data_IF_763221137959
#
_entry.id   IF_763221137959
#
_cell.length_a   1.000
_cell.length_b   1.000
_cell.length_c   1.000
_cell.angle_alpha   90.00
_cell.angle_beta   90.00
_cell.angle_gamma   90.00
#
_symmetry.space_group_name_H-M   'P 1'
#
loop_
_entity.id
_entity.type
_entity.pdbx_description
1 polymer ?
#
# COMPACT_ATOMS: atom_id res chain seq x y z
N UNK A 1 34.03 -20.03 -59.82
CA UNK A 1 32.96 -19.17 -60.48
C UNK A 1 31.90 -18.62 -59.05
N UNK A 2 32.13 -17.58 -59.69
CA UNK A 2 31.33 -16.08 -59.05
C UNK A 2 30.23 -16.00 -59.01
N UNK A 3 29.34 -16.01 -58.02
CA UNK A 3 28.03 -15.63 -57.34
C UNK A 3 27.98 -14.14 -57.18
N UNK A 4 27.32 -13.20 -57.87
CA UNK A 4 27.00 -11.90 -56.90
C UNK A 4 25.89 -12.26 -55.56
N UNK A 5 25.87 -10.89 -54.81
CA UNK A 5 25.04 -10.49 -53.94
C UNK A 5 23.52 -9.82 -54.77
N UNK A 6 22.93 -10.01 -54.01
CA UNK A 6 21.35 -9.38 -54.24
C UNK A 6 21.23 -8.02 -53.52
N UNK A 7 20.38 -6.78 -54.59
CA UNK A 7 20.58 -5.45 -54.87
C UNK A 7 20.25 -5.22 -53.16
N UNK A 8 21.12 -3.40 -53.24
CA UNK A 8 21.05 -2.83 -51.72
C UNK A 8 19.43 -1.65 -52.25
N UNK A 9 18.87 -1.82 -51.50
CA UNK A 9 17.84 -0.83 -51.42
C UNK A 9 18.42 0.50 -50.38
N UNK A 10 18.18 1.55 -51.41
CA UNK A 10 18.48 2.96 -50.85
C UNK A 10 18.11 3.21 -49.46
N UNK A 11 19.23 3.86 -49.46
CA UNK A 11 19.04 4.20 -47.41
C UNK A 11 18.13 5.59 -47.13
N UNK A 12 16.94 5.54 -46.33
CA UNK A 12 16.22 6.74 -46.19
C UNK A 12 16.61 7.71 -45.58
N UNK A 13 17.16 9.20 -45.91
CA UNK A 13 17.58 10.34 -45.31
C UNK A 13 16.96 10.44 -44.09
N UNK A 14 18.28 11.04 -43.11
CA UNK A 14 17.70 11.31 -41.70
C UNK A 14 16.58 12.48 -41.54
N UNK A 15 15.31 12.44 -41.27
CA UNK A 15 14.40 12.87 -41.04
C UNK A 15 14.76 13.83 -39.30
N UNK A 16 15.35 15.12 -39.37
CA UNK A 16 16.11 16.14 -39.08
C UNK A 16 14.96 16.44 -38.09
N UNK A 17 15.07 15.91 -36.72
CA UNK A 17 13.62 17.07 -35.58
C UNK A 17 13.62 18.10 -35.88
N UNK A 18 12.73 18.73 -36.32
CA UNK A 18 12.18 20.56 -36.00
C UNK A 18 12.18 20.39 -34.53
N UNK A 19 12.96 21.38 -34.28
CA UNK A 19 12.74 22.20 -32.83
C UNK A 19 11.50 22.26 -32.11
N UNK A 20 11.12 21.81 -31.26
CA UNK A 20 9.74 21.85 -30.40
C UNK A 20 10.16 23.17 -29.71
N UNK A 21 9.45 24.68 -29.72
CA UNK A 21 10.04 25.23 -28.85
C UNK A 21 9.66 24.58 -27.32
N UNK A 22 10.45 25.09 -26.46
CA UNK A 22 10.31 25.11 -25.35
C UNK A 22 9.39 25.56 -24.38
N UNK A 23 8.69 25.93 -23.71
CA UNK A 23 7.76 26.68 -23.18
C UNK A 23 8.40 28.04 -22.66
N UNK A 24 7.87 29.16 -23.29
CA UNK A 24 8.25 30.47 -22.95
C UNK A 24 8.37 31.02 -21.74
N UNK A 25 9.36 31.22 -21.19
CA UNK A 25 9.41 31.92 -19.79
C UNK A 25 8.61 33.40 -19.96
N UNK A 26 7.23 32.87 -19.21
CA UNK A 26 6.26 34.31 -19.00
C UNK A 26 6.29 35.17 -18.72
N UNK A 27 6.87 36.33 -19.20
CA UNK A 27 7.63 37.75 -18.79
C UNK A 27 6.08 38.54 -18.52
N UNK A 28 6.08 38.21 -17.33
CA UNK A 28 5.03 40.14 -17.33
C UNK A 28 4.27 40.50 -17.79
N UNK A 29 3.13 40.13 -18.47
CA UNK A 29 2.01 40.85 -19.14
C UNK A 29 0.95 41.54 -17.88
N UNK A 30 1.35 42.54 -17.59
CA UNK A 30 -0.32 43.46 -16.80
C UNK A 30 -1.54 43.21 -17.59
N UNK A 31 -2.55 43.05 -16.62
CA UNK A 31 -3.79 41.79 -16.80
C UNK A 31 -5.08 43.26 -17.68
N UNK A 32 -5.28 42.97 -19.21
CA UNK A 32 -5.99 43.39 -19.77
C UNK A 32 -6.61 41.87 -20.41
N UNK A 33 -8.01 41.93 -19.90
CA UNK A 33 -9.13 41.05 -20.25
C UNK A 33 -9.93 40.81 -18.75
N UNK A 34 -11.15 41.30 -18.73
CA UNK A 34 -12.30 40.93 -18.27
C UNK A 34 -12.91 40.03 -18.60
N UNK A 35 -12.77 38.70 -18.43
CA UNK A 35 -13.82 37.48 -17.77
C UNK A 35 -13.14 36.03 -17.08
N UNK A 36 -13.72 35.51 -16.41
CA UNK A 36 -14.07 36.46 -14.94
C UNK A 36 -13.52 35.54 -13.87
N UNK A 37 -13.59 36.42 -12.49
CA UNK A 37 -13.87 35.64 -11.52
C UNK A 37 -14.34 34.35 -11.32
N UNK A 38 -15.48 34.39 -12.22
CA UNK A 38 -16.78 33.47 -11.80
C UNK A 38 -16.39 32.29 -11.86
N UNK A 39 -15.34 31.88 -13.19
CA UNK A 39 -15.10 30.13 -13.46
C UNK A 39 -14.10 30.10 -12.37
N UNK A 40 -13.23 30.44 -11.99
CA UNK A 40 -12.13 30.04 -10.91
C UNK A 40 -12.67 30.12 -9.84
N UNK A 41 -13.74 30.75 -9.31
CA UNK A 41 -14.42 30.82 -8.17
C UNK A 41 -15.69 29.67 -8.12
N UNK A 42 -16.39 29.02 -9.37
CA UNK A 42 -17.01 28.51 -9.39
C UNK A 42 -16.11 26.84 -9.60
N UNK A 43 -15.13 26.85 -10.41
CA UNK A 43 -14.55 25.69 -9.67
C UNK A 43 -13.47 25.69 -8.16
N UNK A 44 -13.59 26.60 -7.57
CA UNK A 44 -13.05 26.90 -6.29
C UNK A 44 -14.00 26.15 -5.65
N UNK A 45 -15.45 26.39 -5.60
CA UNK A 45 -16.43 25.90 -4.66
C UNK A 45 -16.92 24.50 -5.16
N UNK A 46 -16.68 24.05 -6.48
CA UNK A 46 -16.46 22.52 -6.59
C UNK A 46 -15.87 21.96 -5.78
N UNK A 47 -14.40 22.14 -6.09
CA UNK A 47 -13.43 21.58 -4.68
C UNK A 47 -13.52 21.74 -3.23
N UNK A 48 -14.22 22.53 -2.78
CA UNK A 48 -14.98 22.80 -1.48
C UNK A 48 -15.69 21.78 -1.52
N UNK A 49 -16.67 21.50 -2.66
CA UNK A 49 -18.20 20.76 -1.96
C UNK A 49 -17.27 19.27 -1.78
N UNK A 50 -15.83 18.94 -3.49
CA UNK A 50 -15.73 17.68 -3.37
C UNK A 50 -14.57 16.88 -2.14
N UNK A 51 -13.94 18.14 -1.32
CA UNK A 51 -13.33 18.08 -0.09
C UNK A 51 -14.48 17.62 1.02
N UNK A 52 -15.88 18.62 1.15
CA UNK A 52 -16.48 18.11 2.42
C UNK A 52 -16.97 16.37 1.79
N UNK A 53 -17.51 16.11 0.77
CA UNK A 53 -17.52 14.82 0.37
C UNK A 53 -16.77 13.62 0.86
N UNK A 54 -15.72 14.11 0.03
CA UNK A 54 -14.58 13.06 0.47
C UNK A 54 -14.15 13.14 2.09
N UNK A 55 -14.28 14.75 3.09
CA UNK A 55 -14.09 14.68 4.32
C UNK A 55 -15.03 13.51 5.08
N UNK A 56 -16.26 13.69 4.48
CA UNK A 56 -17.71 12.83 4.89
C UNK A 56 -17.26 11.30 4.80
N UNK A 57 -16.97 11.11 3.41
CA UNK A 57 -16.83 9.60 3.03
C UNK A 57 -15.61 9.10 3.80
N UNK A 58 -14.83 9.71 3.97
CA UNK A 58 -13.40 9.21 4.63
C UNK A 58 -12.49 8.80 3.51
N UNK A 59 -13.01 9.65 2.49
CA UNK A 59 -12.14 9.76 1.02
C UNK A 59 -12.24 8.26 -0.21
N UNK A 60 -13.93 8.27 0.34
CA UNK A 60 -14.49 7.20 -0.96
C UNK A 60 -15.26 7.67 -1.73
N UNK A 61 -15.26 7.75 -3.19
CA UNK A 61 -16.24 8.15 -4.15
C UNK A 61 -17.99 7.32 -3.81
N UNK A 62 -18.86 8.22 -3.55
CA UNK A 62 -19.96 7.84 -3.31
C UNK A 62 -20.03 7.32 -5.33
N UNK A 63 -19.88 8.31 -5.68
CA UNK A 63 -20.60 8.11 -7.53
C UNK A 63 -19.71 6.91 -7.80
N UNK A 64 -18.20 6.98 -7.93
CA UNK A 64 -17.63 5.47 -8.50
C UNK A 64 -18.34 4.55 -7.88
N UNK A 65 -18.68 3.99 -6.51
CA UNK A 65 -19.15 2.75 -6.08
C UNK A 65 -20.59 2.66 -6.47
N UNK A 66 -21.84 3.74 -6.58
CA UNK A 66 -22.82 3.36 -7.14
C UNK A 66 -22.60 3.30 -8.99
N UNK A 67 -21.81 3.15 -9.47
CA UNK A 67 -21.67 3.23 -10.96
C UNK A 67 -21.30 1.83 -10.94
N UNK A 68 -20.33 1.37 -10.01
CA UNK A 68 -19.53 -0.03 -10.18
C UNK A 68 -20.76 -0.94 -10.06
N UNK A 69 -21.43 -0.63 -8.89
CA UNK A 69 -22.81 -2.19 -8.17
C UNK A 69 -23.63 -1.34 -9.63
N UNK A 70 -23.82 -0.48 -10.23
CA UNK A 70 -25.37 -0.30 -11.56
C UNK A 70 -24.75 -1.41 -12.65
N UNK A 71 -23.20 -1.35 -13.03
CA UNK A 71 -22.83 -1.83 -14.06
C UNK A 71 -22.90 -3.41 -13.92
N UNK A 72 -22.31 -3.70 -12.77
CA UNK A 72 -22.53 -5.36 -12.50
C UNK A 72 -23.75 -5.60 -12.50
N UNK A 73 -24.94 -4.73 -12.01
CA UNK A 73 -25.74 -5.65 -11.54
C UNK A 73 -26.53 -5.67 -12.72
N UNK A 74 -26.71 -4.51 -13.60
CA UNK A 74 -27.12 -4.05 -15.03
C UNK A 74 -26.92 -5.43 -15.64
N UNK A 75 -25.23 -5.96 -16.15
CA UNK A 75 -24.91 -6.51 -16.41
C UNK A 75 -25.19 -7.88 -16.31
N UNK A 76 -25.04 -8.23 -14.73
CA UNK A 76 -25.30 -9.70 -14.03
C UNK A 76 -27.19 -10.23 -14.40
N UNK A 77 -27.74 -9.49 -14.42
CA UNK A 77 -29.35 -9.46 -14.47
C UNK A 77 -29.07 -9.87 -16.36
N UNK A 78 -29.16 -9.51 -17.25
CA UNK A 78 -28.74 -9.63 -18.78
C UNK A 78 -27.71 -10.74 -18.97
N UNK A 79 -27.50 -11.73 -18.37
CA UNK A 79 -26.70 -12.62 -18.88
C UNK A 79 -27.49 -13.92 -18.01
N UNK A 80 -27.96 -14.70 -18.52
CA UNK A 80 -28.70 -15.37 -18.05
C UNK A 80 -28.52 -16.67 -18.08
N UNK A 81 -26.85 -17.63 -18.98
CA UNK A 81 -25.81 -18.20 -18.92
C UNK A 81 -25.45 -18.30 -17.35
N UNK A 82 -25.05 -17.03 -16.76
CA UNK A 82 -24.06 -16.90 -16.04
C UNK A 82 -25.10 -16.85 -14.59
N UNK A 83 -25.99 -16.45 -14.67
CA UNK A 83 -26.93 -16.68 -13.68
C UNK A 83 -27.41 -17.84 -13.56
N UNK A 84 -27.54 -18.51 -14.37
CA UNK A 84 -28.26 -20.37 -14.38
C UNK A 84 -26.61 -21.17 -13.73
N UNK A 85 -25.75 -20.79 -14.06
CA UNK A 85 -24.39 -21.20 -13.42
C UNK A 85 -24.32 -21.00 -12.22
N UNK A 86 -24.39 -19.63 -11.78
CA UNK A 86 -24.38 -19.26 -10.57
C UNK A 86 -25.71 -20.35 -9.33
N UNK A 87 -26.69 -20.37 -10.23
CA UNK A 87 -27.71 -21.19 -9.47
C UNK A 87 -27.49 -22.54 -9.21
N UNK A 88 -26.74 -23.01 -10.38
CA UNK A 88 -26.50 -24.02 -10.44
C UNK A 88 -25.00 -24.86 -9.50
N UNK A 89 -24.24 -23.67 -9.12
CA UNK A 89 -23.12 -23.88 -8.04
C UNK A 89 -23.58 -23.70 -7.01
N UNK A 90 -24.83 -22.70 -6.39
CA UNK A 90 -25.68 -22.69 -5.42
C UNK A 90 -26.07 -24.03 -4.69
N UNK A 91 -26.68 -24.94 -5.77
CA UNK A 91 -27.59 -25.90 -5.67
C UNK A 91 -26.23 -26.98 -4.84
N UNK A 92 -25.09 -26.57 -5.68
CA UNK A 92 -24.13 -28.00 -5.76
C UNK A 92 -23.71 -27.86 -4.20
N UNK A 93 -22.83 -26.40 -3.93
CA UNK A 93 -22.95 -26.21 -2.70
C UNK A 93 -23.96 -26.30 -1.38
N UNK A 94 -25.21 -26.11 -1.29
CA UNK A 94 -26.11 -26.44 -0.32
C UNK A 94 -25.80 -27.75 -0.18
N UNK A 95 -25.96 -28.59 -1.18
CA UNK A 95 -26.27 -30.49 -1.42
C UNK A 95 -24.40 -30.63 -0.19
N UNK A 96 -23.47 -30.03 -0.68
CA UNK A 96 -22.25 -30.52 -0.40
C UNK A 96 -22.28 -30.39 1.58
N UNK A 97 -22.82 -29.13 1.85
CA UNK A 97 -23.03 -28.48 3.21
C UNK A 97 -23.79 -29.51 4.21
N UNK A 98 -25.43 -29.41 3.34
CA UNK A 98 -25.87 -30.62 3.90
C UNK A 98 -25.29 -31.99 4.08
N UNK A 99 -24.88 -32.92 3.15
CA UNK A 99 -24.18 -33.54 3.76
C UNK A 99 -23.20 -33.77 4.73
N UNK A 100 -22.25 -32.52 5.12
CA UNK A 100 -21.29 -32.16 5.71
C UNK A 100 -22.45 -32.12 6.98
N UNK A 101 -23.22 -31.50 7.18
CA UNK A 101 -23.78 -31.42 8.32
C UNK A 101 -24.46 -32.75 8.96
N UNK A 102 -24.80 -33.43 8.12
CA UNK A 102 -24.99 -34.92 8.25
C UNK A 102 -24.06 -35.82 9.34
N UNK A 103 -23.07 -35.88 8.16
CA UNK A 103 -21.87 -36.25 8.97
C UNK A 103 -21.56 -35.56 10.17
N UNK A 104 -21.28 -34.52 10.22
CA UNK A 104 -20.74 -34.11 11.02
C UNK A 104 -21.61 -33.81 12.90
N UNK A 105 -23.41 -34.03 12.50
CA UNK A 105 -24.19 -34.28 13.71
C UNK A 105 -23.37 -35.64 14.47
N UNK A 106 -22.40 -36.35 13.54
CA UNK A 106 -22.70 -38.36 14.36
C UNK A 106 -21.95 -38.46 15.31
N UNK A 107 -20.90 -37.15 14.89
CA UNK A 107 -19.55 -37.54 15.32
C UNK A 107 -18.32 -37.97 14.47
N UNK A 108 -19.10 -38.24 13.51
CA UNK A 108 -17.88 -38.75 12.18
C UNK A 108 -17.14 -37.63 11.91
N UNK A 109 -15.53 -38.01 11.79
CA UNK A 109 -14.35 -37.28 11.05
C UNK A 109 -14.99 -37.05 9.66
N UNK A 110 -15.43 -35.75 9.31
CA UNK A 110 -16.37 -35.12 8.12
C UNK A 110 -15.31 -34.30 7.27
N UNK A 111 -14.74 -34.92 6.29
CA UNK A 111 -14.13 -33.84 4.88
C UNK A 111 -14.64 -32.59 4.90
N UNK A 112 -13.98 -31.61 5.26
CA UNK A 112 -14.37 -30.29 4.73
C UNK A 112 -15.17 -29.97 3.71
N UNK A 113 -16.29 -29.41 3.48
CA UNK A 113 -16.82 -28.80 2.48
C UNK A 113 -16.13 -28.22 1.46
N UNK A 114 -15.03 -26.97 2.16
CA UNK A 114 -14.15 -26.44 1.11
C UNK A 114 -12.95 -25.91 2.59
N UNK A 115 -11.65 -25.74 1.69
CA UNK A 115 -10.60 -25.06 2.90
C UNK A 115 -10.69 -23.62 2.46
N UNK A 116 -10.18 -23.02 3.73
CA UNK A 116 -9.99 -21.58 3.82
C UNK A 116 -9.23 -21.13 2.65
N UNK A 117 -9.24 -19.73 1.70
CA UNK A 117 -7.73 -19.28 1.04
C UNK A 117 -6.49 -19.26 1.65
N UNK A 118 -5.77 -19.50 1.59
CA UNK A 118 -4.14 -19.15 1.99
C UNK A 118 -4.02 -17.58 2.59
N UNK A 119 -3.90 -17.51 3.67
CA UNK A 119 -4.06 -16.17 4.66
C UNK A 119 -4.82 -16.12 5.43
N UNK A 120 -6.16 -17.09 5.03
CA UNK A 120 -7.06 -17.10 5.92
C UNK A 120 -7.10 -17.92 7.12
N UNK A 121 -7.16 -17.42 8.39
CA UNK A 121 -6.73 -17.85 9.92
C UNK A 121 -7.70 -18.16 10.64
N UNK A 122 -8.99 -17.22 9.93
CA UNK A 122 -10.13 -17.25 10.85
C UNK A 122 -10.42 -18.53 11.74
N UNK A 123 -10.35 -19.30 11.23
CA UNK A 123 -10.64 -20.95 11.67
C UNK A 123 -10.08 -21.89 11.95
N UNK A 124 -8.89 -21.36 12.50
CA UNK A 124 -7.62 -22.16 12.49
C UNK A 124 -7.67 -22.84 13.90
N UNK A 125 -8.29 -22.35 14.56
CA UNK A 125 -8.02 -22.79 16.36
C UNK A 125 -9.08 -24.39 16.21
N UNK A 126 -8.94 -24.94 16.57
CA UNK A 126 -9.69 -26.31 16.88
C UNK A 126 -10.60 -26.59 17.24
N UNK A 127 -11.34 -25.51 17.72
CA UNK A 127 -12.86 -25.60 18.43
C UNK A 127 -13.73 -25.25 17.35
N UNK A 128 -13.33 -25.03 16.13
CA UNK A 128 -14.13 -24.57 14.76
C UNK A 128 -13.77 -25.82 14.22
N UNK A 129 -13.36 -27.09 14.55
CA UNK A 129 -13.61 -28.17 14.17
C UNK A 129 -15.21 -29.24 14.73
N UNK A 130 -15.29 -28.33 15.63
CA UNK A 130 -16.95 -29.04 16.37
C UNK A 130 -17.65 -28.96 15.82
N UNK A 131 -18.80 -29.93 16.42
CA UNK A 131 -20.36 -29.01 16.23
C UNK A 131 -21.18 -28.29 17.05
N UNK A 132 -21.51 -26.96 16.75
CA UNK A 132 -22.56 -26.91 15.80
C UNK A 132 -21.02 -25.64 14.98
N UNK A 133 -19.60 -25.12 15.57
CA UNK A 133 -19.30 -24.38 15.01
C UNK A 133 -18.35 -24.95 13.48
N UNK A 134 -18.34 -26.09 13.12
CA UNK A 134 -17.75 -26.05 11.92
C UNK A 134 -18.66 -26.68 10.59
N UNK A 135 -19.81 -26.20 11.18
CA UNK A 135 -20.90 -26.08 9.89
C UNK A 135 -21.20 -24.58 9.81
N UNK A 136 -21.07 -23.90 11.05
CA UNK A 136 -20.84 -21.93 10.74
C UNK A 136 -19.92 -22.20 9.94
N UNK A 137 -18.64 -22.40 10.20
CA UNK A 137 -17.46 -21.94 9.45
C UNK A 137 -17.08 -22.45 7.80
N UNK A 138 -18.06 -23.93 7.63
CA UNK A 138 -17.79 -24.01 6.38
C UNK A 138 -19.12 -23.60 5.51
N UNK A 139 -20.22 -23.10 6.17
CA UNK A 139 -21.93 -22.12 5.35
C UNK A 139 -20.77 -21.22 5.04
N UNK A 140 -19.84 -20.37 6.23
CA UNK A 140 -19.14 -18.80 5.60
C UNK A 140 -18.64 -18.84 4.35
N UNK A 141 -17.69 -19.80 4.52
CA UNK A 141 -17.02 -20.21 3.41
C UNK A 141 -17.14 -20.23 2.36
N UNK A 142 -18.14 -21.24 2.08
CA UNK A 142 -18.81 -21.71 0.81
C UNK A 142 -19.70 -20.35 0.22
N UNK A 143 -20.32 -19.61 0.84
CA UNK A 143 -21.36 -18.27 1.00
C UNK A 143 -20.29 -17.17 0.24
N UNK A 144 -19.35 -17.24 0.94
CA UNK A 144 -17.80 -16.17 0.63
C UNK A 144 -17.55 -16.92 -1.10
N UNK A 145 -17.12 -17.81 -1.33
CA UNK A 145 -16.30 -18.64 -2.29
C UNK A 145 -17.77 -18.67 -3.37
N UNK A 146 -18.91 -18.52 -3.09
CA UNK A 146 -20.38 -18.02 -3.67
C UNK A 146 -20.49 -16.76 -4.35
N UNK A 147 -20.16 -15.45 -3.19
CA UNK A 147 -20.06 -14.39 -3.75
C UNK A 147 -19.12 -14.00 -4.74
N UNK A 148 -17.81 -14.51 -4.70
CA UNK A 148 -16.26 -14.53 -5.38
C UNK A 148 -17.23 -14.92 -6.97
N UNK A 149 -17.59 -16.08 -7.09
CA UNK A 149 -18.75 -16.46 -8.35
C UNK A 149 -19.47 -15.65 -8.80
N UNK A 150 -20.07 -14.61 -8.10
CA UNK A 150 -21.47 -13.48 -7.81
C UNK A 150 -20.63 -12.44 -9.01
N UNK A 151 -19.81 -12.22 -8.48
CA UNK A 151 -18.89 -10.62 -8.67
C UNK A 151 -17.58 -10.83 -9.70
N UNK A 152 -16.91 -11.95 -9.68
CA UNK A 152 -16.44 -12.27 -11.15
C UNK A 152 -16.61 -12.66 -12.51
N UNK A 153 -16.58 -12.62 -13.43
CA UNK A 153 -16.49 -12.70 -14.78
C UNK A 153 -18.38 -12.86 -15.06
N UNK A 154 -18.55 -11.49 -15.07
CA UNK A 154 -19.74 -10.95 -15.29
C UNK A 154 -19.89 -10.58 -16.72
N UNK A 155 -20.23 -11.10 -17.78
CA UNK A 155 -19.61 -10.97 -19.17
C UNK A 155 -20.75 -9.20 -19.44
N UNK A 156 -19.38 -8.17 -20.00
CA UNK A 156 -19.92 -6.82 -20.04
C UNK A 156 -19.47 -5.88 -19.10
N UNK A 157 -19.40 -6.31 -17.87
CA UNK A 157 -18.60 -5.74 -16.48
C UNK A 157 -17.07 -5.07 -17.17
N UNK A 158 -16.91 -4.23 -16.58
CA UNK A 158 -15.47 -3.62 -16.71
C UNK A 158 -14.85 -4.08 -15.42
N UNK A 159 -13.80 -4.28 -15.82
CA UNK A 159 -12.61 -5.64 -14.56
C UNK A 159 -12.53 -4.19 -13.58
N UNK A 160 -12.11 -3.03 -13.67
CA UNK A 160 -12.09 -2.26 -12.59
C UNK A 160 -13.52 -2.22 -12.04
N UNK A 161 -14.89 -2.39 -12.01
CA UNK A 161 -15.93 -2.49 -11.58
C UNK A 161 -16.36 -3.49 -10.65
N UNK A 162 -15.79 -4.65 -11.48
CA UNK A 162 -15.61 -5.95 -11.12
C UNK A 162 -14.81 -6.41 -9.76
N UNK A 163 -13.49 -5.38 -9.80
CA UNK A 163 -12.75 -5.53 -8.45
C UNK A 163 -13.24 -4.87 -7.49
N UNK A 164 -13.72 -3.80 -7.97
CA UNK A 164 -14.51 -2.92 -6.44
C UNK A 164 -15.65 -3.56 -6.01
N UNK A 165 -16.38 -3.88 -6.85
CA UNK A 165 -18.02 -4.94 -6.77
C UNK A 165 -16.86 -5.91 -5.64
N UNK A 166 -16.73 -7.14 -6.10
CA UNK A 166 -15.84 -8.26 -5.41
C UNK A 166 -15.09 -7.60 -4.02
N UNK A 167 -14.50 -6.71 -4.21
CA UNK A 167 -14.18 -6.37 -2.96
C UNK A 167 -14.39 -5.58 -1.61
N UNK A 168 -15.77 -5.15 -2.01
CA UNK A 168 -17.48 -5.07 -1.44
C UNK A 168 -18.03 -5.23 -0.57
N UNK A 169 -18.44 -6.99 -1.97
CA UNK A 169 -19.08 -8.00 -1.18
C UNK A 169 -18.31 -8.50 -0.59
N UNK A 170 -16.86 -8.66 -0.28
CA UNK A 170 -16.16 -9.48 0.72
C UNK A 170 -15.92 -8.88 1.70
N UNK A 171 -15.97 -7.18 1.66
CA UNK A 171 -15.90 -5.86 3.00
C UNK A 171 -17.41 -6.82 3.70
N UNK A 172 -18.17 -6.48 3.07
CA UNK A 172 -19.78 -6.91 3.82
C UNK A 172 -19.83 -8.37 4.78
N UNK A 173 -19.37 -9.17 3.41
CA UNK A 173 -19.55 -10.81 4.09
C UNK A 173 -18.65 -11.08 5.52
N UNK A 174 -17.51 -10.09 5.20
CA UNK A 174 -16.34 -10.57 6.51
C UNK A 174 -16.91 -9.41 7.97
N UNK A 175 -18.20 -8.88 7.57
CA UNK A 175 -18.90 -7.98 8.93
C UNK A 175 -19.81 -9.03 9.54
N UNK A 176 -19.99 -10.06 8.73
CA UNK A 176 -20.83 -10.89 9.23
C UNK A 176 -20.33 -12.54 9.43
N UNK A 177 -18.86 -12.73 9.65
CA UNK A 177 -18.28 -13.87 9.50
C UNK A 177 -18.42 -14.14 10.70
N UNK A 178 -18.56 -15.53 10.95
CA UNK A 178 -18.49 -16.29 12.37
C UNK A 178 -17.76 -16.28 13.53
N UNK A 179 -16.57 -15.56 12.95
CA UNK A 179 -15.22 -15.47 14.05
C UNK A 179 -15.37 -13.73 14.74
N UNK A 180 -16.61 -12.74 13.79
CA UNK A 180 -16.25 -11.53 14.36
C UNK A 180 -17.49 -11.09 15.41
N UNK A 181 -18.47 -12.43 15.21
CA UNK A 181 -19.47 -12.10 16.50
C UNK A 181 -19.47 -12.95 17.24
N UNK A 182 -19.34 -12.50 18.64
CA UNK A 182 -18.88 -13.06 20.23
C UNK A 182 -19.59 -14.39 20.39
N UNK A 183 -21.04 -14.70 20.02
CA UNK A 183 -21.84 -15.35 20.32
C UNK A 183 -21.77 -16.61 19.50
N UNK A 184 -21.12 -16.52 18.09
CA UNK A 184 -20.77 -17.30 17.16
C UNK A 184 -18.93 -18.25 17.26
N UNK A 185 -18.36 -17.24 17.93
CA UNK A 185 -16.77 -17.53 17.86
C UNK A 185 -16.83 -18.25 19.17
N UNK A 186 -16.36 -20.09 18.83
CA UNK A 186 -15.69 -20.86 20.13
C UNK A 186 -14.92 -20.23 21.04
N UNK A 187 -14.07 -19.20 20.72
CA UNK A 187 -12.97 -19.30 21.26
C UNK A 187 -13.20 -18.20 22.09
N UNK A 188 -14.26 -17.13 22.11
CA UNK A 188 -14.70 -16.24 22.73
C UNK A 188 -15.31 -16.90 23.36
N UNK A 189 -16.59 -17.50 23.06
CA UNK A 189 -17.21 -18.08 24.26
C UNK A 189 -16.56 -19.24 25.17
N UNK A 190 -15.78 -19.97 24.68
CA UNK A 190 -14.81 -20.85 25.60
C UNK A 190 -13.83 -19.70 27.08
N UNK A 191 -13.49 -18.63 26.48
CA UNK A 191 -12.42 -17.30 26.94
C UNK A 191 -13.97 -17.32 28.08
N UNK A 192 -14.53 -16.84 27.64
CA UNK A 192 -15.99 -16.32 28.29
C UNK A 192 -16.24 -17.02 30.00
N UNK A 193 -16.62 -18.11 29.44
CA UNK A 193 -16.90 -19.35 30.41
C UNK A 193 -15.36 -19.93 31.49
N UNK A 194 -14.41 -19.46 30.89
CA UNK A 194 -13.04 -19.47 31.98
C UNK A 194 -12.99 -18.33 32.31
N UNK A 195 -13.02 -17.58 31.94
CA UNK A 195 -12.86 -15.50 33.13
C UNK A 195 -14.34 -15.30 33.55
N UNK A 196 -15.17 -15.90 33.78
CA UNK A 196 -16.46 -15.93 33.82
C UNK A 196 -17.05 -14.55 33.51
N UNK A 197 -16.62 -14.10 32.19
CA UNK A 197 -17.19 -12.85 31.45
C UNK A 197 -16.18 -11.91 31.74
N UNK A 198 -15.08 -11.86 32.40
CA UNK A 198 -14.14 -10.99 32.79
C UNK A 198 -13.35 -10.25 31.50
N UNK A 199 -13.31 -10.96 30.65
CA UNK A 199 -12.38 -10.44 28.98
C UNK A 199 -13.70 -9.76 28.81
N UNK A 200 -15.12 -10.12 28.26
CA UNK A 200 -15.89 -9.10 28.08
C UNK A 200 -15.91 -7.94 28.95
N UNK A 201 -15.83 -7.26 29.71
CA UNK A 201 -15.80 -6.07 30.67
C UNK A 201 -14.62 -5.54 30.26
N UNK A 202 -13.24 -6.19 30.12
CA UNK A 202 -12.14 -5.85 29.88
C UNK A 202 -12.03 -5.60 28.21
N UNK A 203 -12.78 -6.01 27.54
CA UNK A 203 -12.77 -5.55 26.18
C UNK A 203 -13.26 -4.46 26.10
N UNK A 204 -14.35 -3.78 26.69
CA UNK A 204 -15.46 -2.58 27.05
C UNK A 204 -14.60 -1.54 27.59
N UNK A 205 -13.64 -2.34 28.74
CA UNK A 205 -12.93 -1.15 29.12
C UNK A 205 -12.00 -0.65 28.40
N UNK A 206 -11.09 -1.64 27.50
CA UNK A 206 -10.49 -1.20 26.41
C UNK A 206 -10.82 -0.06 25.29
N UNK A 207 -11.95 -0.69 24.81
CA UNK A 207 -13.02 0.11 24.01
C UNK A 207 -13.24 1.60 24.34
N UNK A 208 -13.66 1.73 25.38
CA UNK A 208 -14.07 3.12 25.87
C UNK A 208 -12.26 3.81 26.27
N UNK A 209 -11.18 3.38 26.19
CA UNK A 209 -10.49 3.83 26.55
C UNK A 209 -9.83 3.98 25.13
N UNK A 210 -9.77 3.66 24.20
CA UNK A 210 -9.38 3.46 22.83
C UNK A 210 -10.38 4.69 22.27
N UNK A 211 -11.78 4.69 22.50
CA UNK A 211 -12.63 5.89 22.13
C UNK A 211 -11.95 7.26 22.67
N UNK A 212 -11.76 7.66 23.95
CA UNK A 212 -11.23 8.19 25.22
C UNK A 212 -9.68 8.87 24.41
N UNK A 213 -8.98 7.86 24.24
CA UNK A 213 -8.07 8.77 23.62
C UNK A 213 -7.88 9.07 21.41
N UNK A 214 -8.65 8.57 21.28
CA UNK A 214 -9.04 9.42 20.02
C UNK A 214 -9.46 10.57 19.87
N UNK A 215 -10.64 10.54 20.88
CA UNK A 215 -11.30 12.14 21.12
C UNK A 215 -10.41 12.94 21.62
N UNK A 216 -9.34 13.06 22.62
CA UNK A 216 -8.46 13.80 22.94
C UNK A 216 -7.16 13.69 21.98
N UNK A 217 -7.00 13.07 20.76
CA UNK A 217 -5.64 12.80 20.16
C UNK A 217 -4.43 12.32 20.76
N UNK A 218 -4.78 11.49 21.62
CA UNK A 218 -3.57 10.79 22.60
C UNK A 218 -3.50 9.68 21.70
N UNK A 219 -2.03 9.25 21.87
CA UNK A 219 -1.51 8.01 21.60
C UNK A 219 -2.44 6.77 21.93
N UNK A 220 -1.67 6.09 20.88
CA UNK A 220 -2.58 4.35 21.92
C UNK A 220 -1.78 3.93 22.82
N UNK A 221 -2.56 3.05 23.48
CA UNK A 221 -2.11 2.17 24.63
C UNK A 221 -0.94 1.65 24.13
N UNK A 222 0.74 1.81 25.38
CA UNK A 222 1.58 1.69 24.95
C UNK A 222 2.44 2.08 24.05
N UNK A 223 2.37 2.83 23.39
CA UNK A 223 3.05 3.62 22.19
C UNK A 223 4.12 4.41 23.09
N UNK A 224 3.88 4.83 24.30
CA UNK A 224 4.50 5.12 25.64
C UNK A 224 6.31 4.46 25.57
N UNK A 225 6.18 3.49 25.75
CA UNK A 225 7.17 2.14 25.78
C UNK A 225 7.93 2.20 24.53
N UNK A 226 8.09 3.25 23.58
CA UNK A 226 8.69 3.07 22.43
C UNK A 226 9.09 4.57 21.91
N UNK A 227 9.65 5.27 23.02
CA UNK A 227 10.23 6.18 22.66
C UNK A 227 11.62 6.78 21.60
N UNK A 228 11.00 7.53 20.09
CA UNK A 228 12.62 7.05 19.54
C UNK A 228 13.35 8.09 19.82
N UNK A 229 14.79 7.33 19.63
CA UNK A 229 15.63 7.88 20.43
C UNK A 229 16.45 7.22 21.46
N UNK A 230 15.60 6.38 22.47
CA UNK A 230 15.67 5.88 23.58
C UNK A 230 15.11 4.58 23.60
N UNK A 231 14.25 4.04 22.82
CA UNK A 231 13.31 2.95 22.84
C UNK A 231 13.66 2.23 21.20
N UNK A 232 13.63 2.77 20.60
CA UNK A 232 13.66 2.99 18.81
C UNK A 232 14.44 3.46 18.20
N UNK A 233 14.92 3.49 17.26
CA UNK A 233 15.96 4.25 16.39
C UNK A 233 17.44 4.80 17.12
N UNK A 234 17.62 3.65 18.28
CA UNK A 234 18.95 3.92 18.97
C UNK A 234 20.19 3.71 18.32
N UNK A 235 20.55 3.17 17.10
CA UNK A 235 21.62 2.76 16.48
C UNK A 235 22.41 4.47 16.33
N UNK A 236 23.72 4.37 17.01
CA UNK A 236 24.65 5.48 17.36
C UNK A 236 24.80 6.13 15.89
N UNK A 237 24.45 7.41 15.99
CA UNK A 237 24.53 8.33 14.91
C UNK A 237 24.58 10.01 15.20
N UNK A 238 25.13 10.39 14.02
CA UNK A 238 25.06 11.96 14.00
C UNK A 238 24.20 12.50 12.68
N UNK A 239 23.73 13.78 13.15
CA UNK A 239 22.82 14.48 11.92
C UNK A 239 24.21 15.07 11.52
N UNK A 240 24.58 14.48 10.04
CA UNK A 240 25.71 15.59 8.93
C UNK A 240 25.32 16.38 8.04
N UNK A 241 23.92 16.59 7.83
CA UNK A 241 23.44 17.59 6.82
C UNK A 241 22.05 17.65 7.51
N UNK A 242 21.57 18.86 6.44
CA UNK A 242 20.38 19.00 7.47
C UNK A 242 19.75 20.58 6.09
N UNK A 243 18.55 20.50 5.63
CA UNK A 243 18.09 21.39 4.85
C UNK A 243 16.49 21.38 5.19
N UNK A 244 15.64 22.26 4.25
CA UNK A 244 14.49 22.17 4.72
C UNK A 244 13.38 20.89 4.32
N UNK A 245 13.66 19.85 3.81
CA UNK A 245 13.45 18.35 3.47
C UNK A 245 13.73 17.71 4.27
N UNK A 246 14.48 17.52 4.56
CA UNK A 246 15.41 16.65 5.08
C UNK A 246 16.89 16.67 6.30
N UNK A 247 16.81 15.81 7.15
CA UNK A 247 17.76 15.34 7.93
C UNK A 247 18.75 14.19 7.23
N UNK A 248 20.09 14.48 7.04
CA UNK A 248 20.93 13.21 6.62
C UNK A 248 21.77 12.51 7.79
N UNK A 249 21.91 11.78 8.23
CA UNK A 249 22.07 11.11 9.80
C UNK A 249 23.52 9.96 9.04
N UNK A 250 24.34 9.85 9.46
CA UNK A 250 25.53 9.20 9.10
C UNK A 250 25.69 8.22 10.82
N UNK A 251 25.77 6.77 10.52
CA UNK A 251 25.38 6.16 11.77
C UNK A 251 27.02 5.50 12.34
N UNK A 252 27.61 5.89 13.17
CA UNK A 252 28.70 5.64 14.04
C UNK A 252 29.16 4.12 13.93
N UNK A 253 30.54 3.90 13.26
CA UNK A 253 31.22 2.60 12.49
C UNK A 253 31.26 2.08 13.92
N UNK A 254 30.38 0.31 14.28
CA UNK A 254 30.80 -0.41 14.96
C UNK A 254 31.90 -1.19 14.62
N UNK A 255 32.79 -1.25 13.50
CA UNK A 255 33.99 -1.86 13.22
C UNK A 255 35.31 -1.32 13.68
N UNK A 256 36.61 -1.99 13.29
CA UNK A 256 37.59 -1.36 13.42
C UNK A 256 38.21 -0.74 11.93
N UNK A 257 37.32 -1.37 10.84
CA UNK A 257 37.27 -0.93 9.40
C UNK A 257 36.42 -0.89 7.99
N UNK A 258 36.11 0.05 7.28
CA UNK A 258 34.61 -0.87 6.68
C UNK A 258 34.90 -0.72 5.56
N UNK A 259 34.00 -0.87 4.76
CA UNK A 259 34.11 -0.71 2.97
C UNK A 259 34.28 0.55 2.83
N UNK A 260 34.64 0.32 1.61
CA UNK A 260 35.52 1.59 0.85
C UNK A 260 33.91 2.71 0.35
N UNK A 261 32.87 1.96 -0.38
CA UNK A 261 31.75 2.16 -0.58
C UNK A 261 30.65 2.48 0.23
N UNK A 262 30.21 3.73 1.22
CA UNK A 262 29.04 3.81 1.85
C UNK A 262 27.77 3.44 1.11
N UNK A 263 26.98 3.20 1.89
CA UNK A 263 25.53 2.73 2.08
C UNK A 263 24.36 3.50 1.89
N UNK A 264 23.74 4.48 1.24
CA UNK A 264 22.48 5.59 1.44
C UNK A 264 21.54 4.88 1.34
N UNK A 265 20.61 4.92 2.71
CA UNK A 265 19.34 4.77 2.63
C UNK A 265 18.13 5.90 2.66
N UNK A 266 17.09 5.71 1.61
CA UNK A 266 15.96 6.41 1.54
C UNK A 266 15.18 5.47 1.40
N UNK A 267 14.62 5.97 2.55
CA UNK A 267 13.20 5.63 3.29
C UNK A 267 12.01 5.93 2.21
N UNK A 268 10.76 5.80 2.39
CA UNK A 268 9.34 5.88 2.50
C UNK A 268 8.85 7.34 3.54
N UNK A 269 8.55 8.47 2.66
CA UNK A 269 8.40 9.73 3.66
C UNK A 269 6.37 9.50 4.45
N UNK A 270 6.24 8.35 3.79
CA UNK A 270 5.02 7.87 4.32
C UNK A 270 4.94 7.69 6.09
N UNK A 271 5.65 6.92 6.07
CA UNK A 271 5.89 6.58 7.73
C UNK A 271 7.52 7.35 7.91
N UNK A 272 7.91 6.88 9.03
CA UNK A 272 9.37 7.48 9.64
C UNK A 272 10.40 6.15 8.75
N UNK A 273 11.45 6.97 9.13
CA UNK A 273 13.19 5.98 8.90
C UNK A 273 13.12 4.80 9.63
N UNK A 274 12.72 4.81 10.75
CA UNK A 274 13.26 4.42 11.84
C UNK A 274 12.21 2.73 11.86
N UNK A 275 11.34 2.49 10.70
CA UNK A 275 10.91 1.02 10.36
C UNK A 275 12.22 -0.03 10.32
N UNK A 276 13.41 0.73 9.52
CA UNK A 276 15.27 0.41 9.13
C UNK A 276 15.64 0.28 10.70
N UNK A 277 15.36 1.12 11.32
CA UNK A 277 16.03 1.12 13.11
C UNK A 277 15.15 1.05 13.82
N UNK A 278 13.98 -0.04 14.32
CA UNK A 278 13.28 -0.31 15.32
C UNK A 278 14.47 -0.53 16.46
N UNK A 279 14.69 -2.19 16.98
CA UNK A 279 15.57 -1.89 18.06
C UNK A 279 16.29 -2.33 17.60
N UNK A 280 17.31 -3.19 18.98
CA UNK A 280 18.69 -3.52 18.68
C UNK A 280 18.94 -5.16 17.57
N UNK A 281 17.50 -5.60 18.16
CA UNK A 281 17.94 -6.76 17.43
C UNK A 281 17.10 -6.74 16.00
N UNK A 282 16.35 -5.95 15.36
CA UNK A 282 15.62 -5.87 14.34
C UNK A 282 15.88 -5.07 13.52
N UNK A 283 17.02 -3.97 13.91
CA UNK A 283 17.51 -2.78 13.05
C UNK A 283 18.59 -3.59 11.60
N UNK A 284 17.83 -2.77 10.82
CA UNK A 284 18.46 -3.33 9.24
C UNK A 284 19.69 -2.26 9.39
N UNK A 285 19.94 -0.66 10.07
CA UNK A 285 20.77 0.04 9.78
C UNK A 285 21.67 -0.72 10.43
N UNK A 286 21.72 -1.10 12.18
CA UNK A 286 22.38 -1.32 13.17
C UNK A 286 23.25 -2.59 12.22
N UNK A 287 22.70 -3.85 11.67
CA UNK A 287 22.88 -4.99 11.20
C UNK A 287 24.23 -4.38 9.63
N UNK A 288 23.91 -3.39 9.58
CA UNK A 288 24.57 -2.57 8.18
C UNK A 288 25.93 -2.33 8.80
N UNK A 289 25.87 -1.76 9.78
CA UNK A 289 27.01 -1.18 10.36
C UNK A 289 27.58 -1.77 10.69
N UNK A 290 27.27 -2.91 11.63
CA UNK A 290 28.06 -4.53 12.46
C UNK A 290 28.09 -5.05 11.28
N UNK A 291 28.16 -5.08 9.87
CA UNK A 291 29.03 -5.73 8.73
C UNK A 291 29.99 -4.76 7.98
N UNK A 292 30.59 -3.71 8.38
CA UNK A 292 31.49 -3.50 8.21
C UNK A 292 31.26 -2.11 7.36
N UNK A 293 29.69 -1.83 7.01
CA UNK A 293 29.70 -0.71 6.57
C UNK A 293 29.45 1.02 6.68
N UNK A 294 30.13 2.19 6.10
CA UNK A 294 29.43 3.32 6.36
C UNK A 294 27.93 3.41 6.03
N UNK A 295 27.30 3.55 6.62
CA UNK A 295 25.96 3.82 6.80
C UNK A 295 25.43 5.53 6.54
N UNK A 296 24.26 5.72 6.09
CA UNK A 296 24.03 7.18 6.17
C UNK A 296 22.37 6.24 5.48
N UNK A 297 21.40 7.62 6.28
CA UNK A 297 20.10 7.50 6.25
C UNK A 297 19.55 8.78 6.22
N UNK A 298 18.54 9.00 4.99
CA UNK A 298 17.72 10.06 5.18
C UNK A 298 16.48 9.97 5.87
N UNK A 299 16.16 11.04 6.74
CA UNK A 299 15.20 11.47 7.71
C UNK A 299 14.56 12.08 7.09
N UNK A 300 13.08 12.20 6.83
CA UNK A 300 12.58 13.08 5.95
C UNK A 300 11.50 13.76 6.94
N UNK A 301 11.79 15.39 6.59
CA UNK A 301 10.52 16.28 7.26
C UNK A 301 9.14 15.80 7.57
N UNK A 302 8.81 15.85 8.77
CA UNK A 302 7.00 16.30 8.19
C UNK A 302 6.48 17.44 7.99
N UNK A 303 5.86 17.31 6.82
CA UNK A 303 5.93 18.28 6.23
C UNK A 303 4.61 18.99 6.71
N UNK A 304 4.01 20.09 6.85
CA UNK A 304 2.64 21.18 7.33
C UNK A 304 2.54 21.33 6.07
N UNK A 305 0.84 22.64 6.85
CA UNK A 305 0.39 23.51 5.68
C UNK A 305 1.31 24.31 4.56
N UNK A 306 2.36 24.74 4.80
CA UNK A 306 3.72 25.55 4.15
C UNK A 306 3.99 24.77 3.27
N UNK A 307 4.42 23.90 3.48
CA UNK A 307 4.89 22.93 2.20
C UNK A 307 3.60 21.95 1.17
N UNK A 308 2.73 22.53 0.71
CA UNK A 308 1.38 22.24 0.31
C UNK A 308 1.63 22.66 -1.24
N UNK A 309 2.83 23.28 -1.29
CA UNK A 309 3.18 23.53 -2.62
C UNK A 309 4.42 22.30 -3.44
N UNK A 310 4.91 21.74 -2.24
CA UNK A 310 5.87 21.00 -2.45
C UNK A 310 5.51 19.27 -3.63
N UNK A 311 6.41 19.35 -4.33
CA UNK A 311 6.02 18.45 -5.84
C UNK A 311 7.33 17.40 -5.37
N UNK A 312 6.81 16.18 -6.18
CA UNK A 312 7.77 15.38 -6.10
C UNK A 312 9.26 15.03 -6.58
N UNK A 313 9.57 16.37 -7.38
CA UNK A 313 10.93 17.15 -7.68
C UNK A 313 11.78 17.61 -6.93
N UNK A 314 10.81 18.43 -5.92
CA UNK A 314 11.37 18.85 -4.63
C UNK A 314 11.79 17.70 -4.18
N UNK A 315 11.41 16.89 -3.69
CA UNK A 315 11.89 15.55 -2.99
C UNK A 315 13.05 14.98 -3.66
N UNK A 316 13.01 15.33 -5.04
CA UNK A 316 14.32 14.19 -5.84
C UNK A 316 15.77 14.91 -5.67
N UNK A 317 15.40 16.65 -6.22
CA UNK A 317 16.84 17.71 -6.00
C UNK A 317 17.19 17.75 -4.34
N UNK A 318 16.17 18.14 -3.69
CA UNK A 318 16.18 18.74 -2.24
C UNK A 318 16.45 17.73 -1.05
N UNK A 319 15.89 17.04 -1.46
CA UNK A 319 15.88 15.72 -0.82
C UNK A 319 17.42 14.43 -1.42
N UNK A 320 17.12 13.45 -2.38
CA UNK A 320 18.10 12.02 -2.59
C UNK A 320 18.99 12.90 -2.90
N UNK A 321 18.92 14.18 -4.09
CA UNK A 321 20.42 14.39 -5.06
C UNK A 321 21.14 15.04 -3.66
N UNK A 322 21.07 16.11 -3.25
CA UNK A 322 21.20 16.75 -1.85
C UNK A 322 21.64 15.68 -0.90
N UNK A 323 21.44 14.78 -0.35
CA UNK A 323 22.06 13.68 0.74
C UNK A 323 23.19 12.93 -0.34
N UNK A 324 22.99 13.10 -1.62
CA UNK A 324 24.19 11.97 -2.23
C UNK A 324 25.34 12.81 -2.25
N UNK A 325 25.02 14.53 -2.59
CA UNK A 325 26.02 15.94 -2.87
C UNK A 325 26.42 15.35 -0.94
N UNK A 326 26.16 15.38 0.00
CA UNK A 326 26.15 15.28 1.36
C UNK A 326 26.94 14.35 1.41
N UNK A 327 27.06 13.08 1.34
CA UNK A 327 27.36 11.67 1.10
C UNK A 327 29.25 11.75 0.73
N UNK A 328 29.12 12.37 -0.87
CA UNK A 328 29.96 12.93 -2.04
C UNK A 328 30.95 13.88 -1.09
N UNK A 329 30.51 14.62 -0.29
CA UNK A 329 31.45 15.45 -0.05
C UNK A 329 32.42 15.24 1.87
N UNK A 330 31.17 14.06 2.52
CA UNK A 330 31.71 13.21 3.15
C UNK A 330 33.28 11.80 2.96
N UNK A 331 32.25 11.24 1.62
CA UNK A 331 33.56 10.35 1.48
C UNK A 331 33.78 10.60 0.35
N UNK A 332 34.72 11.32 -0.29
CA UNK A 332 34.76 11.78 -1.31
C UNK A 332 35.59 11.01 -1.95
N UNK A 333 35.41 11.00 -4.04
CA UNK A 333 35.88 9.56 -4.57
C UNK A 333 34.94 8.35 -4.42
N UNK A 334 34.35 8.03 -3.23
CA UNK A 334 33.75 6.98 -3.73
C UNK A 334 32.31 6.65 -4.32
N UNK A 335 31.86 5.87 -5.05
CA UNK A 335 30.96 5.55 -5.09
C UNK A 335 29.80 5.02 -4.35
N UNK A 336 28.29 4.95 -4.16
CA UNK A 336 27.44 5.28 -3.09
C UNK A 336 26.76 4.00 -3.59
N UNK A 337 26.40 3.14 -2.75
CA UNK A 337 25.49 2.09 -2.37
C UNK A 337 23.75 2.17 -1.82
N UNK A 338 22.91 2.72 -3.31
CA UNK A 338 21.77 3.64 -2.52
C UNK A 338 20.54 2.20 -2.53
N UNK A 339 20.02 2.21 -1.18
CA UNK A 339 19.15 1.37 -0.84
C UNK A 339 17.65 2.38 -0.58
N UNK A 340 16.82 2.05 -1.68
CA UNK A 340 14.87 2.75 -1.66
C UNK A 340 14.49 1.46 -0.61
N UNK A 341 13.86 2.18 0.15
CA UNK A 341 12.64 1.36 0.37
C UNK A 341 11.54 1.88 0.36
N UNK A 342 10.05 1.28 -0.07
CA UNK A 342 8.88 1.70 -0.37
C UNK A 342 8.72 2.93 -1.37
N UNK A 343 7.87 3.91 -1.40
CA UNK A 343 8.27 5.26 -1.94
C UNK A 343 9.13 5.92 -2.20
N UNK A 344 10.12 5.81 -1.35
CA UNK A 344 12.06 6.17 -1.19
C UNK A 344 12.60 5.10 -2.50
N UNK A 345 12.04 3.86 -2.70
CA UNK A 345 12.53 3.05 -3.49
C UNK A 345 12.02 3.78 -5.25
N UNK A 346 10.87 3.93 -5.44
CA UNK A 346 10.37 4.89 -6.19
C UNK A 346 11.25 6.32 -6.80
N UNK A 347 10.87 7.27 -5.69
CA UNK A 347 12.05 7.99 -6.08
C UNK A 347 13.39 7.90 -6.08
N UNK A 348 13.92 6.69 -5.95
CA UNK A 348 15.37 6.28 -6.06
C UNK A 348 15.42 5.34 -7.78
N UNK A 349 14.69 4.93 -8.20
CA UNK A 349 14.72 4.39 -9.36
C UNK A 349 14.47 6.46 -10.55
N UNK A 350 13.24 6.53 -9.94
CA UNK A 350 13.47 8.42 -10.61
C UNK A 350 14.84 8.79 -11.16
N UNK A 351 15.60 8.92 -9.79
CA UNK A 351 16.31 9.47 -9.57
C UNK A 351 17.81 9.03 -9.90
N UNK A 352 17.82 7.73 -10.40
CA UNK A 352 18.93 6.88 -10.91
C UNK A 352 18.54 7.06 -12.31
N UNK A 353 17.44 6.82 -13.09
CA UNK A 353 17.11 7.13 -14.23
C UNK A 353 17.51 8.39 -14.85
N UNK A 354 16.98 9.30 -13.97
CA UNK A 354 17.48 11.39 -14.63
C UNK A 354 19.24 11.13 -14.41
N UNK A 355 19.88 10.42 -13.43
CA UNK A 355 21.24 10.40 -13.19
C UNK A 355 22.08 9.99 -14.33
N UNK A 356 21.43 9.13 -14.95
CA UNK A 356 21.59 8.15 -16.22
C UNK A 356 21.99 9.37 -17.50
N UNK A 357 20.75 10.03 -17.21
CA UNK A 357 20.82 11.16 -19.00
C UNK A 357 21.32 12.02 -18.86
N UNK A 358 22.30 12.42 -17.77
CA UNK A 358 23.45 13.35 -17.54
C UNK A 358 24.94 13.04 -17.42
N UNK A 359 24.51 11.75 -17.43
CA UNK A 359 26.00 10.51 -17.12
C UNK A 359 26.96 10.92 -16.06
N UNK A 360 25.75 11.12 -14.67
CA UNK A 360 26.03 11.04 -13.33
C UNK A 360 26.26 9.42 -12.43
N UNK A 361 27.63 9.00 -12.46
CA UNK A 361 28.31 7.57 -12.16
C UNK A 361 28.39 7.35 -10.56
N UNK A 362 27.82 8.12 -9.72
CA UNK A 362 28.07 8.66 -8.09
C UNK A 362 27.63 6.85 -8.01
N UNK A 363 26.63 6.29 -8.49
CA UNK A 363 26.09 5.32 -8.01
C UNK A 363 26.82 3.84 -8.24
N UNK A 364 27.12 3.18 -7.30
CA UNK A 364 28.08 1.96 -7.29
C UNK A 364 26.65 0.58 -7.66
N UNK A 365 25.40 0.49 -6.91
CA UNK A 365 24.47 0.27 -6.96
C UNK A 365 22.64 0.55 -6.30
N UNK A 366 22.13 0.18 -7.26
CA UNK A 366 20.54 -0.03 -6.32
C UNK A 366 19.96 -1.26 -5.94
N UNK A 367 19.25 -0.54 -4.87
CA UNK A 367 18.51 -2.22 -4.33
C UNK A 367 17.12 -1.41 -3.95
N UNK A 368 16.10 -1.99 -4.13
CA UNK A 368 14.89 -1.62 -3.88
C UNK A 368 14.01 -2.59 -3.12
N UNK A 369 14.16 -2.40 -1.70
CA UNK A 369 13.17 -2.89 -1.08
C UNK A 369 11.66 -2.61 -1.08
N UNK A 370 10.82 -3.60 -1.44
CA UNK A 370 9.34 -3.33 -1.62
C UNK A 370 8.69 -2.02 -2.21
N UNK A 371 9.36 -1.91 -3.30
CA UNK A 371 9.39 -0.32 -4.08
C UNK A 371 9.02 -0.75 -5.63
N UNK A 372 7.45 0.07 -5.72
CA UNK A 372 6.94 -0.07 -6.98
C UNK A 372 7.66 0.19 -8.08
N UNK A 373 7.95 0.00 -9.16
CA UNK A 373 7.96 0.97 -10.04
C UNK A 373 7.20 0.96 -11.70
N UNK A 374 6.36 0.09 -11.62
CA UNK A 374 5.35 -0.54 -12.21
C UNK A 374 3.70 -0.43 -11.78
N UNK A 375 3.02 0.63 -11.93
CA UNK A 375 1.73 0.68 -11.09
C UNK A 375 0.88 0.62 -11.89
N UNK A 376 1.01 -0.40 -12.91
CA UNK A 376 0.03 -1.04 -13.76
C UNK A 376 -1.04 -1.78 -13.10
N UNK A 377 -0.40 -2.52 -12.07
CA UNK A 377 -1.30 -3.34 -11.04
C UNK A 377 -0.98 -3.08 -9.74
N UNK A 378 -1.19 -1.88 -8.68
CA UNK A 378 -1.23 -1.43 -7.39
C UNK A 378 -1.88 -2.21 -6.59
N UNK A 379 -2.11 -3.31 -6.63
CA UNK A 379 -2.76 -3.69 -5.60
C UNK A 379 -4.39 -3.25 -5.73
N UNK A 380 -5.07 -3.69 -4.24
CA UNK A 380 -6.39 -3.28 -3.67
C UNK A 380 -6.39 -1.16 -3.78
N UNK A 381 -5.70 -0.76 -3.65
CA UNK A 381 -5.25 0.89 -3.92
C UNK A 381 -5.83 1.30 -4.72
N UNK A 382 -5.80 0.24 -6.42
CA UNK A 382 -6.01 0.90 -7.46
C UNK A 382 -7.96 0.88 -7.12
N UNK A 383 -8.60 0.52 -6.36
CA UNK A 383 -9.82 0.42 -5.91
C UNK A 383 -10.37 1.90 -5.50
N UNK A 384 -9.62 2.90 -5.54
CA UNK A 384 -10.03 4.24 -4.64
C UNK A 384 -9.11 4.96 -5.63
N UNK A 385 -8.34 4.61 -6.40
CA UNK A 385 -8.06 5.82 -7.68
C UNK A 385 -9.05 5.81 -8.87
N UNK A 386 -10.53 6.73 -8.78
CA UNK A 386 -10.91 6.91 -9.77
C UNK A 386 -11.29 8.56 -10.02
N UNK A 387 -11.44 9.10 -11.01
CA UNK A 387 -11.46 10.47 -11.65
C UNK A 387 -12.79 10.77 -10.68
N UNK A 388 -13.23 10.33 -10.23
CA UNK A 388 -14.48 11.32 -9.27
C UNK A 388 -14.25 11.92 -8.24
#
# INVERSE_FOLDING_TARGET
>A
MIQSPPPVTPAREPVVPTAASGPALDTGAVPGGTEPLGEEGFRAFDRMVQAMVARGTGGLSPAALWLALADWSIHLAAAPGKRTELGLKAVRKAARLQAYALHAMTGAAAEPCITPLPGDDRFSDPAWRAWPYSYMAQSFLLTQQWWHNVTREVPGVSPHHQDVVSFLAKQMLDVFSPSNLPFTNPEVIQRTRETSGANIVQGVQNWIEDQSRKASGAPPVGVEAFQPGRDVAVTPGAVVYRNHLLELIQYSPSTPTVQAEPVLIVPAWIMKYYILDLSPQNSLIRYLVDRGHTVFCISWRNVTAEDRDLSLEDYRIQGLMAALDAVSAIVPGAKVHATGYCLGGTLLAIAAAAMARVQDQRLASVSLFAAQTDFSEPGELQLFIDDS
#
